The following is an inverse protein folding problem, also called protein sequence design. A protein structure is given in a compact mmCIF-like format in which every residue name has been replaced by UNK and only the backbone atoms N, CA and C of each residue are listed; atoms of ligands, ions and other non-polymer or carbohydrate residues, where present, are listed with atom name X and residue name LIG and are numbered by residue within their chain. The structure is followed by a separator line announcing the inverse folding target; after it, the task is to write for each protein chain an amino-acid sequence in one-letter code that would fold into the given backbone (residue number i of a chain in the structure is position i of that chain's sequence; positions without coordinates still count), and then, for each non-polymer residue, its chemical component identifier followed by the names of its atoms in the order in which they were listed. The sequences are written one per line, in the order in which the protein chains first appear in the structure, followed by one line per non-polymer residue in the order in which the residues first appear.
data_IF_773043815575
#
_entry.id   IF_773043815575
#
_cell.length_a   1.000
_cell.length_b   1.000
_cell.length_c   1.000
_cell.angle_alpha   90.00
_cell.angle_beta   90.00
_cell.angle_gamma   90.00
#
_symmetry.space_group_name_H-M   'P 1'
#
loop_
_entity.id
_entity.type
_entity.pdbx_description
1 polymer ?
#
# COMPACT_ATOMS: atom_id res chain seq x y z
N UNK A 1 -27.83 -9.53 61.00
CA UNK A 1 -26.73 -8.89 60.48
C UNK A 1 -26.71 -9.54 59.29
N UNK A 2 -27.82 -8.74 58.59
CA UNK A 2 -27.67 -9.59 57.20
C UNK A 2 -26.31 -9.27 56.01
N UNK A 3 -25.80 -10.54 55.31
CA UNK A 3 -25.56 -9.84 54.69
C UNK A 3 -26.22 -10.37 53.35
N UNK A 4 -26.60 -9.59 52.41
CA UNK A 4 -27.67 -10.36 51.84
C UNK A 4 -27.24 -10.57 49.87
N UNK A 5 -25.77 -10.51 49.84
CA UNK A 5 -24.92 -10.54 48.29
C UNK A 5 -24.54 -11.88 48.47
N UNK A 6 -25.33 -12.86 48.05
CA UNK A 6 -25.07 -14.54 47.69
C UNK A 6 -26.10 -14.55 46.94
N UNK A 7 -26.17 -14.30 45.23
CA UNK A 7 -27.33 -14.19 43.96
C UNK A 7 -26.71 -15.11 43.21
N UNK A 8 -27.03 -16.53 43.65
CA UNK A 8 -26.51 -17.99 42.64
C UNK A 8 -27.02 -17.50 41.03
N UNK A 9 -26.96 -18.66 40.37
CA UNK A 9 -26.75 -18.49 39.34
C UNK A 9 -28.03 -18.43 38.43
N UNK A 10 -29.26 -18.45 39.31
CA UNK A 10 -30.95 -19.10 39.37
C UNK A 10 -31.37 -17.86 38.91
N UNK A 11 -30.99 -16.56 39.47
CA UNK A 11 -31.76 -15.56 39.27
C UNK A 11 -31.89 -14.60 38.02
N UNK A 12 -30.80 -15.09 37.07
CA UNK A 12 -30.30 -14.42 35.92
C UNK A 12 -31.98 -14.84 35.10
N UNK A 13 -32.73 -15.44 35.10
CA UNK A 13 -34.14 -16.10 34.75
C UNK A 13 -35.12 -14.78 34.60
N UNK A 14 -34.87 -14.39 35.97
CA UNK A 14 -36.22 -13.20 36.40
C UNK A 14 -35.79 -11.95 35.63
N UNK A 15 -34.90 -11.79 34.72
CA UNK A 15 -34.83 -10.15 33.86
C UNK A 15 -34.98 -10.92 32.39
N UNK A 16 -35.48 -11.73 31.93
CA UNK A 16 -36.36 -12.39 30.06
C UNK A 16 -37.45 -11.93 30.67
N UNK A 17 -38.75 -10.96 31.33
CA UNK A 17 -39.85 -10.80 31.04
C UNK A 17 -39.76 -9.90 30.49
N UNK A 18 -39.48 -8.93 29.49
CA UNK A 18 -39.93 -7.82 29.13
C UNK A 18 -38.89 -7.89 27.79
N UNK A 19 -38.95 -9.33 26.98
CA UNK A 19 -38.24 -9.53 25.98
C UNK A 19 -39.43 -9.52 24.54
N UNK A 20 -40.32 -8.20 24.67
CA UNK A 20 -41.67 -8.29 23.58
C UNK A 20 -41.28 -7.21 22.78
N UNK A 21 -40.11 -6.58 23.17
CA UNK A 21 -39.57 -5.21 22.28
C UNK A 21 -38.60 -5.07 21.61
N UNK A 22 -37.84 -6.05 21.34
CA UNK A 22 -36.61 -6.25 20.20
C UNK A 22 -37.16 -6.88 19.17
N UNK A 23 -37.86 -6.93 18.42
CA UNK A 23 -38.43 -7.72 17.35
C UNK A 23 -38.15 -6.28 16.41
N UNK A 24 -37.39 -6.23 15.60
CA UNK A 24 -37.02 -5.18 14.28
C UNK A 24 -36.11 -4.64 14.26
N UNK A 25 -35.12 -4.41 15.26
CA UNK A 25 -33.94 -3.65 14.80
C UNK A 25 -32.67 -4.78 14.46
N UNK A 26 -32.61 -5.05 13.57
CA UNK A 26 -31.74 -5.65 12.49
C UNK A 26 -30.41 -4.43 12.46
N UNK A 27 -29.75 -3.77 13.18
CA UNK A 27 -28.90 -3.15 13.15
C UNK A 27 -27.53 -3.65 14.10
N UNK A 28 -26.80 -4.02 13.08
CA UNK A 28 -25.33 -4.41 14.06
C UNK A 28 -24.99 -3.16 14.27
N UNK A 29 -24.64 -3.87 16.04
CA UNK A 29 -23.73 -2.74 16.12
C UNK A 29 -22.46 -2.61 15.68
N UNK A 30 -21.93 -1.40 15.48
CA UNK A 30 -20.91 -0.76 14.79
C UNK A 30 -19.75 -1.16 15.06
N UNK A 31 -19.51 -1.47 16.62
CA UNK A 31 -17.84 -1.72 16.27
C UNK A 31 -17.64 -3.02 16.32
N UNK A 32 -18.86 -4.21 16.28
CA UNK A 32 -18.68 -5.38 15.65
C UNK A 32 -18.49 -5.53 13.94
N UNK A 33 -18.91 -4.11 13.38
CA UNK A 33 -18.55 -4.40 12.03
C UNK A 33 -16.96 -4.24 11.55
N UNK A 34 -16.67 -3.17 12.28
CA UNK A 34 -15.12 -2.25 11.83
C UNK A 34 -14.07 -3.77 12.58
N UNK A 35 -14.33 -4.12 12.96
CA UNK A 35 -13.64 -5.19 14.15
C UNK A 35 -13.25 -6.71 12.81
N UNK A 36 -14.67 -6.94 12.11
CA UNK A 36 -14.42 -8.22 11.42
C UNK A 36 -13.74 -7.43 9.87
N UNK A 37 -13.85 -6.37 9.72
CA UNK A 37 -13.32 -5.67 8.41
C UNK A 37 -11.72 -5.07 8.50
N UNK A 38 -11.13 -5.04 10.09
CA UNK A 38 -9.78 -4.88 10.27
C UNK A 38 -9.34 -6.57 9.87
N UNK A 39 -9.99 -7.61 10.66
CA UNK A 39 -9.37 -9.47 10.55
C UNK A 39 -9.67 -9.64 9.09
N UNK A 40 -10.20 -9.19 8.32
CA UNK A 40 -10.27 -9.43 6.75
C UNK A 40 -9.44 -8.92 6.04
N UNK A 41 -8.92 -8.23 6.13
CA UNK A 41 -7.61 -6.77 5.53
C UNK A 41 -6.72 -7.24 6.34
N UNK A 42 -6.10 -7.95 7.54
CA UNK A 42 -5.05 -8.45 8.00
C UNK A 42 -5.05 -10.08 7.15
N UNK A 43 -6.13 -10.37 7.33
CA UNK A 43 -5.92 -11.89 6.28
C UNK A 43 -5.67 -11.65 5.10
N UNK A 44 -5.98 -10.77 4.22
CA UNK A 44 -5.40 -10.00 2.73
C UNK A 44 -4.21 -10.14 2.83
N UNK A 45 -3.61 -8.85 3.96
CA UNK A 45 -2.08 -8.73 4.21
C UNK A 45 -1.20 -10.08 4.44
N UNK A 46 -1.66 -10.70 5.43
CA UNK A 46 -1.02 -11.84 5.21
C UNK A 46 -0.61 -13.08 4.07
N UNK A 47 -1.79 -13.17 3.44
CA UNK A 47 -2.20 -13.85 2.29
C UNK A 47 -1.29 -13.47 1.11
N UNK A 48 -1.34 -12.00 0.99
CA UNK A 48 -0.21 -11.75 -0.14
C UNK A 48 1.01 -11.93 0.49
N UNK A 49 1.68 -11.75 1.64
CA UNK A 49 2.69 -11.89 2.19
C UNK A 49 3.30 -13.25 1.93
N UNK A 50 2.69 -14.53 2.51
CA UNK A 50 2.79 -15.72 2.14
C UNK A 50 3.25 -16.57 0.32
N UNK A 51 2.08 -15.53 -0.41
CA UNK A 51 2.18 -15.56 -1.55
C UNK A 51 3.80 -14.88 -2.04
N UNK A 52 4.32 -14.11 -1.98
CA UNK A 52 5.35 -13.43 -2.27
C UNK A 52 6.58 -14.10 -1.24
N UNK A 53 6.34 -14.38 -0.57
CA UNK A 53 7.41 -15.64 -0.04
C UNK A 53 7.43 -17.05 -0.93
N UNK A 54 6.38 -17.80 -1.38
CA UNK A 54 6.75 -18.71 -2.14
C UNK A 54 6.83 -18.36 -3.38
N UNK A 55 6.89 -17.33 -4.06
CA UNK A 55 7.03 -16.96 -5.09
C UNK A 55 8.62 -16.75 -5.18
N UNK A 56 9.00 -16.05 -4.36
CA UNK A 56 10.54 -15.59 -4.08
C UNK A 56 11.56 -17.09 -4.18
N UNK A 57 10.54 -17.66 -3.53
CA UNK A 57 11.36 -19.43 -2.72
C UNK A 57 11.50 -20.16 -4.46
N UNK A 58 10.41 -20.47 -4.99
CA UNK A 58 10.64 -20.84 -6.20
C UNK A 58 11.42 -20.33 -7.26
N UNK A 59 10.90 -19.06 -7.73
CA UNK A 59 12.09 -17.77 -8.84
C UNK A 59 13.58 -18.19 -8.12
N UNK A 60 13.75 -18.39 -6.95
CA UNK A 60 15.40 -18.86 -6.47
C UNK A 60 15.51 -20.16 -6.44
N UNK A 61 14.85 -21.04 -6.17
CA UNK A 61 14.66 -22.63 -6.80
C UNK A 61 15.06 -22.83 -8.23
N UNK A 62 14.08 -22.17 -8.80
CA UNK A 62 14.67 -22.55 -10.29
C UNK A 62 15.69 -21.58 -10.86
N UNK A 63 16.34 -20.79 -10.22
CA UNK A 63 17.37 -20.44 -10.89
C UNK A 63 18.50 -21.10 -10.63
N UNK A 64 18.56 -21.51 -9.49
CA UNK A 64 19.71 -22.67 -9.01
C UNK A 64 19.28 -24.18 -9.48
N UNK A 65 18.44 -24.49 -10.09
CA UNK A 65 18.46 -25.63 -10.90
C UNK A 65 18.72 -25.40 -12.52
N UNK A 66 18.23 -24.47 -12.99
CA UNK A 66 18.45 -23.78 -14.52
C UNK A 66 20.54 -23.62 -14.36
N UNK A 67 21.04 -22.74 -13.04
CA UNK A 67 22.67 -22.67 -13.02
C UNK A 67 22.99 -23.73 -13.08
N UNK A 68 22.63 -25.61 -12.19
CA UNK A 68 23.07 -26.64 -11.76
C UNK A 68 23.36 -27.47 -13.54
N UNK A 69 22.54 -27.31 -14.35
CA UNK A 69 22.30 -27.77 -15.47
C UNK A 69 22.98 -27.44 -16.43
N UNK A 70 23.70 -26.32 -16.95
CA UNK A 70 24.51 -25.08 -17.07
C UNK A 70 26.23 -25.36 -17.62
N UNK A 71 26.82 -25.40 -18.30
CA UNK A 71 28.22 -25.18 -18.09
C UNK A 71 28.97 -24.49 -17.46
N UNK A 72 30.10 -24.23 -16.70
CA UNK A 72 30.77 -23.54 -16.14
C UNK A 72 30.79 -21.99 -16.64
N UNK A 73 31.57 -22.16 -17.72
CA UNK A 73 31.55 -21.34 -18.53
C UNK A 73 29.87 -20.15 -18.88
N UNK A 74 29.00 -20.92 -18.85
CA UNK A 74 27.60 -20.35 -19.27
C UNK A 74 27.11 -19.90 -17.85
N UNK A 75 27.59 -20.62 -17.05
CA UNK A 75 26.68 -20.16 -14.82
C UNK A 75 27.09 -19.05 -14.72
N UNK A 76 28.84 -18.57 -15.47
CA UNK A 76 29.25 -16.97 -14.94
C UNK A 76 28.72 -16.35 -15.72
N UNK A 77 28.05 -16.36 -16.95
CA UNK A 77 27.75 -15.57 -17.85
C UNK A 77 25.73 -14.71 -17.35
N UNK A 78 25.66 -16.18 -17.07
CA UNK A 78 24.27 -15.91 -16.43
C UNK A 78 23.67 -15.33 -14.43
N UNK A 79 25.14 -15.67 -14.06
CA UNK A 79 25.17 -14.83 -12.54
C UNK A 79 25.39 -13.31 -13.09
N UNK A 80 26.32 -13.09 -14.00
CA UNK A 80 26.97 -11.62 -14.40
C UNK A 80 25.62 -11.06 -14.68
N UNK A 81 24.88 -11.62 -15.77
CA UNK A 81 23.64 -10.75 -16.00
C UNK A 81 22.58 -10.73 -15.12
N UNK A 82 22.53 -11.69 -14.44
CA UNK A 82 21.79 -11.74 -13.10
C UNK A 82 21.54 -10.54 -12.32
N UNK A 83 22.98 -10.33 -12.14
CA UNK A 83 23.23 -9.22 -10.98
C UNK A 83 23.17 -8.03 -11.26
N UNK A 84 23.63 -7.12 -12.87
CA UNK A 84 22.98 -6.47 -13.82
C UNK A 84 21.83 -5.89 -13.88
N UNK A 85 20.96 -7.07 -14.27
CA UNK A 85 19.15 -7.01 -13.84
C UNK A 85 19.28 -6.56 -12.54
N UNK A 86 19.74 -7.25 -11.42
CA UNK A 86 19.46 -6.84 -9.66
C UNK A 86 19.76 -5.32 -9.32
N UNK A 87 21.21 -5.34 -10.08
CA UNK A 87 21.54 -3.43 -9.80
C UNK A 87 20.54 -2.64 -10.89
N UNK A 88 19.71 -2.86 -11.92
CA UNK A 88 19.09 -2.22 -12.62
C UNK A 88 17.79 -2.18 -11.38
N UNK A 89 16.82 -2.87 -11.04
CA UNK A 89 16.14 -3.12 -10.38
C UNK A 89 16.11 -2.21 -9.22
N UNK A 90 17.59 -2.29 -8.63
CA UNK A 90 17.73 -1.47 -7.34
C UNK A 90 18.04 0.11 -7.03
N UNK A 91 18.53 0.11 -8.83
CA UNK A 91 18.76 1.79 -8.39
C UNK A 91 17.54 2.29 -9.36
N UNK A 92 16.48 1.54 -9.94
CA UNK A 92 15.39 2.02 -10.33
C UNK A 92 14.25 1.81 -9.23
N UNK A 93 14.54 1.26 -8.17
CA UNK A 93 13.59 1.44 -6.66
C UNK A 93 14.37 2.54 -5.96
N UNK A 94 15.29 3.01 -6.19
CA UNK A 94 16.11 4.52 -5.45
C UNK A 94 15.34 5.21 -5.96
N UNK A 95 15.07 5.62 -7.51
CA UNK A 95 14.62 6.50 -8.52
C UNK A 95 12.91 6.72 -8.20
N UNK A 96 12.69 5.62 -7.30
CA UNK A 96 10.76 5.83 -7.50
C UNK A 96 10.88 6.75 -5.93
N UNK A 97 10.06 8.14 -6.56
CA UNK A 97 9.73 8.68 -5.35
C UNK A 97 7.86 8.25 -4.98
N UNK A 98 7.77 8.70 -3.57
CA UNK A 98 6.13 8.98 -3.28
C UNK A 98 5.27 9.75 -4.00
N UNK A 99 4.42 9.42 -4.62
CA UNK A 99 3.14 10.37 -5.41
C UNK A 99 3.25 11.54 -4.98
N UNK A 100 3.69 12.78 -5.50
CA UNK A 100 3.09 13.88 -4.89
C UNK A 100 4.48 14.63 -3.72
N UNK A 101 5.66 14.03 -3.88
CA UNK A 101 7.27 14.50 -3.43
C UNK A 101 7.61 15.52 -3.54
N UNK A 102 8.42 16.27 -3.40
CA UNK A 102 9.28 17.49 -3.31
C UNK A 102 10.14 17.40 -4.67
N UNK A 103 10.73 15.48 -4.30
CA UNK A 103 11.79 15.01 -5.91
C UNK A 103 10.89 14.95 -6.83
N UNK A 104 9.73 14.36 -7.08
CA UNK A 104 8.41 13.98 -8.15
C UNK A 104 8.39 15.71 -8.67
N UNK A 105 8.33 16.91 -8.27
CA UNK A 105 8.05 17.93 -8.72
C UNK A 105 9.15 18.48 -9.26
N UNK A 106 10.20 18.64 -8.47
CA UNK A 106 11.75 19.05 -9.31
C UNK A 106 12.16 17.84 -10.63
N UNK A 107 11.29 16.65 -10.40
CA UNK A 107 11.86 16.06 -11.44
C UNK A 107 11.21 16.80 -12.74
N UNK A 108 9.72 17.16 -12.37
CA UNK A 108 9.12 17.54 -13.47
C UNK A 108 9.33 18.99 -14.36
N UNK A 109 9.76 19.48 -13.19
CA UNK A 109 10.66 20.91 -13.47
C UNK A 109 11.86 20.45 -14.16
N UNK A 110 12.99 19.34 -14.19
CA UNK A 110 14.09 19.61 -15.10
C UNK A 110 13.42 18.99 -16.16
N UNK A 111 12.56 17.87 -16.23
CA UNK A 111 12.28 17.26 -17.12
C UNK A 111 11.46 17.57 -18.30
N UNK A 112 10.38 18.88 -17.87
CA UNK A 112 9.37 19.18 -18.51
C UNK A 112 9.43 20.57 -18.95
N UNK A 113 10.06 21.13 -18.03
CA UNK A 113 10.37 22.53 -18.22
C UNK A 113 12.06 23.53 -18.40
N UNK A 114 12.41 21.58 -17.89
CA UNK A 114 14.26 22.31 -18.72
C UNK A 114 14.70 23.09 -18.20
N UNK A 115 14.67 23.26 -17.01
CA UNK A 115 14.99 24.27 -15.56
C UNK A 115 15.99 23.46 -15.04
N UNK A 116 16.76 24.05 -14.02
CA UNK A 116 18.18 23.65 -13.26
C UNK A 116 17.12 23.64 -11.80
N UNK A 117 17.33 22.09 -11.24
CA UNK A 117 16.62 21.27 -10.03
C UNK A 117 17.06 22.74 -8.72
N UNK A 118 18.53 23.38 -9.07
CA UNK A 118 18.56 24.06 -7.65
C UNK A 118 18.07 24.90 -8.11
N UNK A 119 17.30 25.74 -8.88
CA UNK A 119 16.12 26.85 -8.94
C UNK A 119 14.98 26.51 -8.86
N UNK A 120 14.65 25.04 -8.42
CA UNK A 120 13.68 24.77 -7.91
C UNK A 120 12.53 26.04 -6.92
N UNK A 121 11.53 26.43 -7.40
CA UNK A 121 10.95 27.61 -6.80
C UNK A 121 9.25 26.82 -7.18
N UNK A 122 8.40 26.20 -5.52
CA UNK A 122 7.17 25.85 -5.73
C UNK A 122 6.13 27.15 -6.26
N UNK A 123 6.23 28.48 -6.18
CA UNK A 123 5.24 29.71 -6.72
C UNK A 123 5.57 29.66 -7.91
N UNK A 124 6.55 29.45 -8.44
CA UNK A 124 6.97 29.70 -10.12
C UNK A 124 6.69 28.14 -10.34
N UNK A 125 6.69 27.12 -10.53
CA UNK A 125 5.98 25.77 -11.41
C UNK A 125 4.68 25.44 -10.94
N UNK A 126 3.74 26.44 -9.64
CA UNK A 126 2.41 26.06 -10.28
C UNK A 126 2.02 27.20 -11.13
N UNK A 127 2.40 28.74 -10.97
CA UNK A 127 1.96 28.94 -11.80
C UNK A 127 2.56 29.06 -13.68
N UNK A 128 3.82 28.20 -13.73
CA UNK A 128 3.83 27.59 -15.41
C UNK A 128 2.54 27.11 -15.69
N UNK A 129 2.62 26.19 -14.48
CA UNK A 129 1.08 24.87 -15.29
C UNK A 129 0.04 25.39 -14.50
N UNK A 130 -0.77 26.37 -14.75
CA UNK A 130 -2.01 26.80 -14.02
C UNK A 130 -2.14 27.82 -15.37
N UNK A 131 -2.65 26.78 -16.26
CA UNK A 131 -3.46 27.29 -17.77
C UNK A 131 -4.39 27.83 -17.76
N UNK A 132 -5.69 28.32 -16.78
CA UNK A 132 -6.77 28.93 -16.37
C UNK A 132 -6.25 30.13 -15.57
N UNK A 133 -5.64 30.39 -14.91
CA UNK A 133 -5.03 31.86 -14.10
C UNK A 133 -5.30 31.81 -12.97
N UNK A 134 -5.98 30.61 -12.54
CA UNK A 134 -7.38 30.82 -11.17
C UNK A 134 -6.32 30.07 -9.94
N UNK A 135 -4.86 29.85 -9.49
CA UNK A 135 -3.76 29.82 -8.67
C UNK A 135 -4.19 28.96 -8.27
N UNK A 136 -4.64 28.08 -8.39
CA UNK A 136 -4.61 26.33 -8.50
C UNK A 136 -4.40 25.14 -9.32
N UNK A 137 -4.30 23.58 -8.95
CA UNK A 137 -3.95 23.00 -9.65
C UNK A 137 -5.31 22.04 -9.61
N UNK A 138 -5.67 22.10 -10.77
CA UNK A 138 -7.03 21.19 -11.03
C UNK A 138 -7.24 19.50 -11.26
N UNK A 139 -7.36 18.63 -11.21
CA UNK A 139 -7.14 17.57 -11.76
C UNK A 139 -7.41 17.19 -12.77
N UNK A 140 -7.13 17.83 -13.66
CA UNK A 140 -7.13 18.04 -15.27
C UNK A 140 -5.46 18.77 -15.42
N UNK A 141 -5.35 19.77 -14.57
CA UNK A 141 -3.95 20.11 -14.54
C UNK A 141 -3.03 19.71 -14.55
N UNK A 142 -3.02 18.89 -13.08
CA UNK A 142 -2.54 17.81 -12.25
C UNK A 142 -2.26 16.70 -13.26
N UNK A 143 -2.99 15.99 -13.68
CA UNK A 143 -2.72 14.88 -14.87
C UNK A 143 -2.15 15.37 -15.77
N UNK A 144 -1.98 16.49 -16.76
CA UNK A 144 -1.31 17.14 -17.74
C UNK A 144 -0.04 16.90 -17.40
N UNK A 145 0.44 17.10 -16.03
CA UNK A 145 2.01 17.12 -15.60
C UNK A 145 2.74 15.89 -15.89
N UNK A 146 1.65 14.83 -15.12
CA UNK A 146 2.23 13.08 -14.62
C UNK A 146 1.73 12.41 -16.32
N UNK A 147 0.57 12.70 -16.97
CA UNK A 147 0.93 11.75 -18.43
C UNK A 147 2.47 12.60 -19.51
N UNK A 148 3.23 11.09 -18.88
CA UNK A 148 4.36 11.64 -19.81
C UNK A 148 3.63 11.13 -21.14
N UNK A 149 3.76 12.02 -22.58
CA UNK A 149 3.53 10.80 -24.17
C UNK A 149 4.80 10.65 -24.59
#
# INVERSE_FOLDING_TARGET
MDNPNFFGPEDFKSFCGSMQECRGRTGCCPEIQEHLHHEEMDKQDKDRRDEFKKHEMDKEHKRKEHLKEMDEKARKEEEAKYETLKAKHLNASKNLHHPGSKAQLEQVWEETDGLDAKDFDPRTFFKLHDTNGDDYLDTGELEALFVKE
#
